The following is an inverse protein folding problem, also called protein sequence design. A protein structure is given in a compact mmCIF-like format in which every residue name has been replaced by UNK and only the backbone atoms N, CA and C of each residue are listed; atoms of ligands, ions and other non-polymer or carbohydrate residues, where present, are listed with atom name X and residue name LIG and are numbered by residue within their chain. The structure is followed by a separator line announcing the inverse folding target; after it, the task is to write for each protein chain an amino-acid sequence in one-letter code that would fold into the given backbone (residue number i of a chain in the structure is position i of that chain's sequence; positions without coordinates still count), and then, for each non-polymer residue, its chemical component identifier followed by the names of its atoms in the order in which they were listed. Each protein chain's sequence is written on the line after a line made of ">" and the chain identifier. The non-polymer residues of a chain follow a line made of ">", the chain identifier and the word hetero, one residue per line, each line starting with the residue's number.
data_IF_278766789873
#
_entry.id   IF_278766789873
#
_cell.length_a   1.000
_cell.length_b   1.000
_cell.length_c   1.000
_cell.angle_alpha   90.00
_cell.angle_beta   90.00
_cell.angle_gamma   90.00
#
_symmetry.space_group_name_H-M   'P 1'
#
loop_
_entity.id
_entity.type
_entity.pdbx_description
1 polymer ?
#
# COMPACT_ATOMS: atom_id res chain seq x y z
N UNK A 1 -5.43 -38.99 4.92
CA UNK A 1 -5.64 -37.65 4.80
C UNK A 1 -4.04 -37.41 5.93
N UNK A 2 -2.95 -36.55 5.60
CA UNK A 2 -1.78 -36.56 6.56
C UNK A 2 -2.63 -35.08 7.49
N UNK A 3 -2.24 -34.96 8.69
CA UNK A 3 -2.56 -34.31 9.41
C UNK A 3 -1.69 -33.13 9.29
N UNK A 4 -0.86 -33.24 9.08
CA UNK A 4 0.47 -32.31 9.18
C UNK A 4 0.34 -31.15 7.96
N UNK A 5 -0.37 -31.86 6.91
CA UNK A 5 -0.90 -31.17 5.82
C UNK A 5 -1.98 -29.88 5.93
N UNK A 6 -2.93 -30.60 6.64
CA UNK A 6 -4.07 -30.02 7.24
C UNK A 6 -3.68 -28.64 7.86
N UNK A 7 -2.51 -29.32 8.90
CA UNK A 7 -2.34 -28.61 10.15
C UNK A 7 -1.69 -26.77 9.13
N UNK A 8 -0.42 -27.08 7.88
CA UNK A 8 0.27 -26.68 7.43
C UNK A 8 -0.90 -25.18 6.13
N UNK A 9 -2.13 -26.33 5.67
CA UNK A 9 -3.01 -25.12 5.27
C UNK A 9 -3.87 -24.43 6.13
N UNK A 10 -4.17 -24.84 7.33
CA UNK A 10 -4.85 -23.84 8.48
C UNK A 10 -4.10 -22.58 8.86
N UNK A 11 -3.15 -23.04 8.66
CA UNK A 11 -1.60 -22.00 9.24
C UNK A 11 -1.19 -20.82 7.98
N UNK A 12 -1.48 -20.80 7.07
CA UNK A 12 -1.73 -20.42 5.70
C UNK A 12 -3.07 -19.45 5.22
N UNK A 13 -3.65 -20.32 5.64
CA UNK A 13 -5.19 -19.42 5.86
C UNK A 13 -5.57 -18.33 6.68
N UNK A 14 -5.18 -18.64 8.16
CA UNK A 14 -5.33 -17.68 9.21
C UNK A 14 -4.00 -17.00 8.66
N UNK A 15 -3.48 -16.59 8.25
CA UNK A 15 -2.50 -15.63 7.65
C UNK A 15 -2.85 -14.71 6.85
N UNK A 16 -3.24 -15.40 5.64
CA UNK A 16 -4.38 -14.54 4.65
C UNK A 16 -5.54 -13.99 5.39
N UNK A 17 -6.17 -14.88 6.15
CA UNK A 17 -7.39 -14.60 6.84
C UNK A 17 -6.90 -12.89 7.79
N UNK A 18 -5.76 -13.08 8.32
CA UNK A 18 -5.43 -11.83 9.10
C UNK A 18 -5.08 -10.77 8.05
N UNK A 19 -4.48 -10.70 7.33
CA UNK A 19 -4.47 -9.56 6.31
C UNK A 19 -5.67 -8.91 5.58
N UNK A 20 -6.59 -10.05 5.12
CA UNK A 20 -7.84 -9.09 4.48
C UNK A 20 -8.93 -8.68 6.13
N UNK A 21 -8.79 -9.06 6.63
CA UNK A 21 -9.52 -8.55 8.22
C UNK A 21 -8.89 -7.21 8.20
N UNK A 22 -7.58 -6.96 8.72
CA UNK A 22 -6.55 -5.88 8.92
C UNK A 22 -7.01 -4.74 7.21
N UNK A 23 -7.20 -4.91 5.92
CA UNK A 23 -7.81 -4.58 5.25
C UNK A 23 -8.95 -4.01 5.38
N UNK A 24 -10.01 -4.94 5.81
CA UNK A 24 -11.38 -4.60 6.22
C UNK A 24 -11.40 -3.81 7.22
N UNK A 25 -10.71 -3.82 8.40
CA UNK A 25 -11.31 -2.55 9.24
C UNK A 25 -10.55 -1.03 8.94
N UNK A 26 -9.75 -1.09 7.65
CA UNK A 26 -9.40 0.28 6.80
C UNK A 26 -10.46 0.43 6.28
N UNK A 27 -11.05 -0.41 5.67
CA UNK A 27 -12.12 -0.22 5.02
C UNK A 27 -13.59 0.59 5.47
N UNK A 28 -13.46 -0.02 6.83
CA UNK A 28 -14.66 0.29 7.44
C UNK A 28 -14.08 1.76 7.67
N UNK A 29 -13.03 2.08 8.17
CA UNK A 29 -12.55 3.85 8.98
C UNK A 29 -12.91 4.37 8.07
N UNK A 30 -12.28 4.23 6.73
CA UNK A 30 -12.62 5.18 5.54
C UNK A 30 -14.24 5.55 5.01
N UNK A 31 -14.92 4.44 5.06
CA UNK A 31 -16.12 4.74 4.71
C UNK A 31 -17.03 5.56 5.66
N UNK A 32 -16.64 5.37 7.35
CA UNK A 32 -17.00 6.11 8.25
C UNK A 32 -16.42 7.28 8.26
N UNK A 33 -15.07 7.95 7.82
CA UNK A 33 -14.67 8.89 7.60
C UNK A 33 -15.36 9.85 6.45
N UNK A 34 -15.69 8.79 5.27
CA UNK A 34 -16.31 9.53 4.11
C UNK A 34 -17.59 9.78 4.04
N UNK A 35 -18.62 9.04 5.10
CA UNK A 35 -19.52 9.34 5.57
C UNK A 35 -20.10 10.61 6.67
N UNK A 36 -19.31 11.25 6.97
CA UNK A 36 -18.95 12.00 7.58
C UNK A 36 -18.99 13.46 6.86
N UNK A 37 -18.58 13.28 5.21
CA UNK A 37 -18.13 14.23 4.32
C UNK A 37 -19.29 15.58 4.43
N UNK A 38 -20.52 15.11 4.32
CA UNK A 38 -21.58 15.84 3.84
C UNK A 38 -21.41 16.94 5.48
N UNK A 39 -21.02 16.67 6.17
CA UNK A 39 -20.91 17.71 7.62
C UNK A 39 -20.05 18.45 7.53
N UNK A 40 -19.14 17.99 6.88
CA UNK A 40 -17.94 18.94 6.32
C UNK A 40 -17.68 19.85 5.49
N UNK A 41 -18.45 19.75 4.55
CA UNK A 41 -19.24 20.27 3.12
C UNK A 41 -20.78 21.25 3.92
N UNK A 42 -21.43 21.03 4.49
CA UNK A 42 -21.83 22.15 4.97
C UNK A 42 -21.40 22.96 5.79
N UNK A 43 -20.39 22.87 6.65
CA UNK A 43 -19.26 23.78 7.40
C UNK A 43 -19.07 24.43 6.59
N UNK A 44 -18.09 24.38 5.75
CA UNK A 44 -17.59 25.13 4.62
C UNK A 44 -18.50 25.98 3.70
N UNK A 45 -20.17 25.74 3.66
CA UNK A 45 -20.92 25.98 3.07
C UNK A 45 -21.45 26.12 1.28
N UNK A 46 -21.24 24.51 1.50
CA UNK A 46 -21.58 23.41 0.50
C UNK A 46 -23.29 22.77 1.09
N UNK A 47 -24.05 23.58 0.74
CA UNK A 47 -25.57 22.76 1.08
C UNK A 47 -25.28 21.56 0.55
N UNK A 48 -25.21 20.76 1.57
CA UNK A 48 -25.27 18.74 1.22
C UNK A 48 -26.20 18.52 2.17
N UNK A 49 -27.68 17.48 1.47
CA UNK A 49 -28.14 16.68 2.21
C UNK A 49 -27.38 15.88 3.05
N UNK A 50 -27.47 15.75 4.40
CA UNK A 50 -27.21 15.27 5.71
C UNK A 50 -28.40 13.80 5.85
N UNK A 51 -29.12 13.59 5.18
CA UNK A 51 -29.79 12.24 5.30
C UNK A 51 -28.85 11.24 5.06
N UNK A 52 -29.24 10.19 5.79
CA UNK A 52 -29.02 8.88 5.91
C UNK A 52 -28.23 8.32 4.69
N UNK A 53 -29.52 8.22 4.22
CA UNK A 53 -29.24 7.68 2.49
C UNK A 53 -28.20 8.22 1.74
N UNK A 54 -27.48 9.92 2.29
CA UNK A 54 -27.03 10.46 1.27
C UNK A 54 -25.36 9.98 2.19
N UNK A 55 -25.44 10.06 3.16
CA UNK A 55 -23.95 9.79 3.92
C UNK A 55 -24.06 8.05 3.54
N UNK A 56 -25.06 7.08 3.49
CA UNK A 56 -24.33 5.97 2.96
C UNK A 56 -23.87 5.20 1.67
N UNK A 57 -24.09 6.62 0.71
CA UNK A 57 -23.65 6.39 -0.94
C UNK A 57 -22.41 7.43 -0.69
N UNK A 58 -21.91 8.21 0.23
CA UNK A 58 -20.87 8.64 0.35
C UNK A 58 -19.78 7.70 1.22
N UNK A 59 -20.05 7.47 2.35
CA UNK A 59 -19.35 6.04 2.58
C UNK A 59 -18.97 4.42 1.48
N UNK A 60 -19.78 4.46 1.04
CA UNK A 60 -19.94 3.14 -0.33
C UNK A 60 -19.11 3.97 -0.96
N UNK A 61 -19.24 5.20 -1.48
CA UNK A 61 -17.97 5.26 -2.61
C UNK A 61 -16.33 5.53 -2.15
N UNK A 62 -16.28 6.04 -0.32
CA UNK A 62 -15.52 6.20 0.00
C UNK A 62 -14.74 4.42 0.08
N UNK A 63 -15.27 3.24 0.55
CA UNK A 63 -14.97 2.33 0.64
C UNK A 63 -14.78 1.33 -1.38
N UNK A 64 -15.27 2.00 -1.90
CA UNK A 64 -14.72 1.98 -3.14
C UNK A 64 -13.58 2.49 -3.92
N UNK A 65 -13.32 3.64 -3.63
CA UNK A 65 -12.40 4.89 -4.10
C UNK A 65 -11.11 3.54 -3.08
N UNK A 66 -11.07 3.50 -1.86
CA UNK A 66 -9.77 3.03 -1.18
C UNK A 66 -9.53 1.04 -1.36
N UNK A 67 -10.83 0.70 -2.17
CA UNK A 67 -10.82 -0.86 -3.01
C UNK A 67 -10.05 -0.43 -4.54
N UNK A 68 -10.26 0.27 -5.43
CA UNK A 68 -9.55 0.82 -6.37
C UNK A 68 -8.07 1.44 -6.16
N UNK A 69 -8.37 2.25 -4.71
CA UNK A 69 -6.37 2.56 -5.25
C UNK A 69 -6.02 1.31 -4.49
N UNK A 70 -6.37 0.22 -3.47
CA UNK A 70 -5.17 -0.47 -3.40
C UNK A 70 -4.83 -1.98 -4.63
N UNK A 71 -5.76 -1.98 -5.69
CA UNK A 71 -6.00 -2.68 -6.56
C UNK A 71 -4.55 -2.14 -7.50
N UNK A 72 -5.13 -0.38 -8.23
CA UNK A 72 -3.70 0.10 -8.59
C UNK A 72 -2.50 0.00 -8.02
N UNK A 73 -2.40 0.00 -6.96
CA UNK A 73 -1.23 0.39 -6.05
C UNK A 73 -0.48 -0.67 -5.89
N UNK A 74 -1.33 -2.01 -5.70
CA UNK A 74 -0.86 -3.28 -6.32
C UNK A 74 -0.44 -3.46 -7.15
N UNK A 75 -0.91 -3.57 -8.20
CA UNK A 75 -0.50 -3.82 -9.85
C UNK A 75 0.85 -2.77 -9.84
N UNK A 76 0.92 -1.39 -9.29
CA UNK A 76 2.35 -0.87 -9.94
C UNK A 76 3.30 -1.21 -8.67
N UNK A 77 2.98 -1.67 -7.76
CA UNK A 77 4.21 -1.99 -6.92
C UNK A 77 4.72 -3.09 -7.51
N UNK A 78 3.73 -4.22 -7.82
CA UNK A 78 4.19 -5.79 -8.84
C UNK A 78 5.47 -4.84 -9.43
N UNK A 79 5.06 -4.09 -10.51
CA UNK A 79 5.30 -3.96 -11.45
C UNK A 79 7.05 -3.24 -11.52
N UNK A 80 6.67 -2.05 -10.02
CA UNK A 80 8.08 -1.51 -9.78
C UNK A 80 8.86 -2.42 -9.24
N UNK A 81 8.56 -3.09 -8.10
CA UNK A 81 9.35 -4.29 -7.23
C UNK A 81 10.87 -4.96 -8.55
N UNK A 82 9.70 -4.67 -9.68
CA UNK A 82 10.41 -5.96 -11.01
C UNK A 82 11.66 -5.29 -11.48
N UNK A 83 11.42 -3.80 -11.83
CA UNK A 83 12.12 -3.03 -12.30
C UNK A 83 13.01 -2.46 -11.44
N UNK A 84 12.85 -2.24 -10.39
CA UNK A 84 14.05 -1.38 -8.82
C UNK A 84 14.85 -2.36 -8.74
N UNK A 85 14.70 -3.58 -8.70
CA UNK A 85 15.72 -4.65 -8.10
C UNK A 85 16.80 -4.57 -9.35
N UNK A 86 16.95 -4.76 -10.29
CA UNK A 86 18.21 -4.78 -11.20
C UNK A 86 19.21 -3.55 -11.04
N UNK A 87 18.51 -2.35 -10.50
CA UNK A 87 19.30 -0.98 -11.02
C UNK A 87 19.77 -0.31 -9.68
N UNK A 88 19.48 -1.11 -8.77
CA UNK A 88 20.16 -0.28 -7.41
C UNK A 88 21.34 -1.42 -6.97
N UNK A 89 20.99 -2.45 -7.95
CA UNK A 89 22.56 -3.37 -7.35
C UNK A 89 24.08 -3.15 -8.57
N UNK A 90 23.44 -2.00 -9.55
CA UNK A 90 23.97 -2.17 -10.50
C UNK A 90 24.95 -0.47 -9.72
N UNK A 91 24.02 0.61 -9.87
CA UNK A 91 24.68 1.84 -9.25
C UNK A 91 25.74 1.55 -7.76
N UNK A 92 25.21 0.81 -7.41
CA UNK A 92 26.25 0.71 -5.86
C UNK A 92 27.61 0.01 -6.31
N UNK A 93 27.52 -0.98 -7.23
CA UNK A 93 28.49 -1.39 -8.05
C UNK A 93 29.40 -0.17 -8.77
N UNK A 94 28.95 0.42 -9.32
CA UNK A 94 29.92 1.89 -10.12
C UNK A 94 30.66 2.74 -9.12
N UNK A 95 29.85 3.14 -8.24
CA UNK A 95 29.86 4.37 -7.15
C UNK A 95 31.33 3.26 -6.10
N UNK A 96 31.23 2.12 -5.86
CA UNK A 96 31.99 1.47 -5.38
C UNK A 96 33.44 1.26 -6.11
N UNK A 97 33.23 1.48 -7.57
CA UNK A 97 34.55 1.03 -8.13
C UNK A 97 35.17 2.41 -8.80
N UNK A 98 34.33 3.71 -8.21
CA UNK A 98 34.56 4.56 -8.75
C UNK A 98 35.31 5.38 -7.17
N UNK A 99 35.33 4.81 -5.90
CA UNK A 99 35.82 5.15 -4.82
C UNK A 99 37.04 4.55 -4.76
N UNK A 100 37.21 3.34 -5.54
CA UNK A 100 38.41 2.46 -5.07
C UNK A 100 39.53 2.90 -6.13
N UNK A 101 39.28 3.80 -7.10
CA UNK A 101 39.76 4.29 -8.23
C UNK A 101 40.12 5.52 -7.71
N UNK A 102 39.72 6.38 -6.88
CA UNK A 102 39.88 7.57 -6.21
C UNK A 102 41.16 7.17 -5.34
N UNK A 103 41.46 5.81 -4.38
CA UNK A 103 41.77 5.73 -3.03
C UNK A 103 43.21 5.69 -3.72
N UNK A 104 43.05 4.78 -5.06
CA UNK A 104 44.06 4.27 -6.19
C UNK A 104 44.95 5.32 -6.59
N UNK A 105 44.51 6.62 -6.84
CA UNK A 105 45.22 7.57 -7.24
C UNK A 105 45.69 8.75 -5.95
N UNK A 106 45.09 8.49 -5.24
CA UNK A 106 45.72 9.32 -4.21
C UNK A 106 47.15 8.66 -3.58
N UNK A 107 46.96 7.70 -3.36
CA UNK A 107 47.94 5.99 -3.24
C UNK A 107 49.27 6.54 -4.22
N UNK A 108 48.84 6.93 -5.34
CA UNK A 108 50.19 6.84 -6.28
C UNK A 108 50.50 8.60 -5.97
N UNK A 109 49.74 9.09 -4.92
CA UNK A 109 50.35 10.73 -5.52
C UNK A 109 52.19 11.17 -4.35
N UNK A 110 52.20 9.74 -3.41
CA UNK A 110 52.77 9.57 -2.03
C UNK A 110 54.02 8.93 -2.79
#
# INVERSE_FOLDING_TARGET
>A
MHPILLFIIFIAFIGIAYKVFKALIKAVVIGIVAALFPFFANYIGVAMPTDINTMMWFGTFGVLFFIVYKIVHGFLSAGSSIVSGGDKGRIRREARKEIRRQMEKEKNKD
#
